data_IF_271329567712
#
_entry.id   IF_271329567712
#
_cell.length_a   1.000
_cell.length_b   1.000
_cell.length_c   1.000
_cell.angle_alpha   90.00
_cell.angle_beta   90.00
_cell.angle_gamma   90.00
#
_symmetry.space_group_name_H-M   'P 1'
#
loop_
_entity.id
_entity.type
_entity.pdbx_description
1 polymer ?
#
# COMPACT_ATOMS: atom_id res chain seq x y z
N UNK A 1 -0.65 0.42 -13.96
CA UNK A 1 0.83 0.33 -13.03
C UNK A 1 2.06 -1.07 -13.86
N UNK A 2 3.18 -0.63 -14.70
CA UNK A 2 4.06 -1.39 -14.99
C UNK A 2 5.66 -1.80 -14.44
N UNK A 3 5.42 -1.83 -13.38
CA UNK A 3 6.94 -2.23 -12.56
C UNK A 3 7.67 -3.53 -12.64
N UNK A 4 8.46 -2.81 -13.12
CA UNK A 4 9.48 -4.29 -13.12
C UNK A 4 10.92 -4.01 -12.20
N UNK A 5 11.27 -5.22 -11.38
CA UNK A 5 11.89 -5.01 -10.31
C UNK A 5 13.32 -4.60 -10.85
N UNK A 6 14.20 -3.52 -10.23
CA UNK A 6 15.56 -3.32 -10.15
C UNK A 6 16.21 -4.57 -10.02
N UNK A 7 15.99 -5.31 -9.17
CA UNK A 7 17.02 -6.27 -8.71
C UNK A 7 16.63 -7.35 -9.86
N UNK A 8 17.60 -8.51 -9.96
CA UNK A 8 17.31 -9.66 -10.74
C UNK A 8 16.82 -10.93 -9.71
N UNK A 9 15.54 -10.87 -9.12
CA UNK A 9 14.93 -11.51 -8.68
C UNK A 9 14.04 -12.98 -9.29
N UNK A 10 14.82 -13.68 -9.70
CA UNK A 10 14.24 -15.24 -10.49
C UNK A 10 13.64 -15.74 -9.81
N UNK A 11 12.09 -16.02 -10.31
CA UNK A 11 11.25 -16.93 -9.48
C UNK A 11 10.15 -15.67 -8.70
N UNK A 12 10.66 -14.78 -8.65
CA UNK A 12 9.27 -13.81 -7.71
C UNK A 12 8.06 -13.60 -8.49
N UNK A 13 7.44 -13.69 -7.56
CA UNK A 13 5.86 -12.72 -8.17
C UNK A 13 5.75 -11.17 -8.79
N UNK A 14 5.08 -11.22 -10.02
CA UNK A 14 5.05 -9.97 -10.74
C UNK A 14 4.51 -8.84 -9.57
N UNK A 15 5.00 -7.59 -9.70
CA UNK A 15 4.21 -6.52 -8.74
C UNK A 15 2.61 -6.52 -9.16
N UNK A 16 2.10 -6.74 -10.24
CA UNK A 16 0.78 -6.48 -10.57
C UNK A 16 -0.02 -8.01 -10.26
N UNK A 17 0.59 -8.58 -9.94
CA UNK A 17 0.06 -10.42 -10.05
C UNK A 17 -0.31 -10.69 -8.09
N UNK A 18 -1.22 -12.41 -8.40
CA UNK A 18 -1.54 -12.64 -6.82
C UNK A 18 -0.81 -14.23 -7.12
N UNK A 19 -0.75 -14.74 -5.97
CA UNK A 19 -0.45 -16.08 -5.80
C UNK A 19 -1.56 -16.52 -4.61
N UNK A 20 -1.79 -18.06 -5.40
CA UNK A 20 -2.53 -18.88 -4.14
C UNK A 20 -1.73 -19.25 -3.29
N UNK A 21 -0.28 -19.49 -3.49
CA UNK A 21 0.48 -20.29 -2.44
C UNK A 21 0.57 -21.59 -2.96
N UNK A 22 1.64 -22.39 -2.78
CA UNK A 22 1.70 -23.95 -3.14
C UNK A 22 0.69 -24.68 -1.72
N UNK A 23 0.06 -25.52 -2.09
CA UNK A 23 -0.85 -26.73 -1.25
C UNK A 23 0.35 -28.19 -1.46
N UNK A 24 1.01 -28.37 -0.12
CA UNK A 24 1.27 -29.82 -0.36
C UNK A 24 0.05 -30.69 -0.21
N UNK A 25 0.25 -31.47 -1.09
CA UNK A 25 -0.94 -32.39 -1.31
C UNK A 25 -0.38 -33.85 -0.56
N UNK A 26 -0.87 -33.59 0.68
CA UNK A 26 -0.76 -34.63 1.75
C UNK A 26 -2.25 -35.01 2.60
N UNK A 27 -3.51 -34.58 1.94
CA UNK A 27 -4.60 -34.62 2.15
C UNK A 27 -4.70 -33.87 3.97
N UNK A 28 -4.18 -33.30 4.28
CA UNK A 28 -4.44 -32.28 5.12
C UNK A 28 -4.68 -30.96 4.98
N UNK A 29 -5.45 -30.79 5.31
CA UNK A 29 -6.28 -28.79 5.60
C UNK A 29 -5.04 -28.09 5.22
N UNK A 30 -4.15 -28.16 4.33
CA UNK A 30 -2.77 -27.00 4.42
C UNK A 30 -3.30 -25.76 4.22
N UNK A 31 -2.13 -24.94 4.99
CA UNK A 31 -2.40 -23.41 4.38
C UNK A 31 -1.67 -23.30 3.64
N UNK A 32 -1.87 -22.95 2.67
CA UNK A 32 -0.96 -22.52 1.19
C UNK A 32 0.27 -21.80 1.87
N UNK A 33 1.81 -22.77 1.06
CA UNK A 33 2.61 -21.94 1.75
C UNK A 33 2.73 -20.63 0.72
N UNK A 34 3.14 -19.44 0.90
CA UNK A 34 3.17 -18.21 0.36
C UNK A 34 4.65 -18.40 -0.70
N UNK A 35 4.25 -17.67 -1.56
CA UNK A 35 5.42 -18.21 -3.15
C UNK A 35 7.09 -17.30 -2.70
N UNK A 36 6.87 -16.67 -1.50
CA UNK A 36 8.52 -16.31 -0.95
C UNK A 36 7.99 -15.50 0.81
N UNK A 37 9.15 -15.78 1.00
CA UNK A 37 8.96 -15.18 2.29
C UNK A 37 7.87 -13.82 2.78
N UNK A 38 7.16 -13.60 3.44
CA UNK A 38 5.81 -12.56 4.06
C UNK A 38 6.83 -11.54 4.28
N UNK A 39 6.75 -10.29 3.97
CA UNK A 39 6.89 -8.92 4.79
C UNK A 39 8.26 -8.92 3.64
N UNK A 40 8.71 -10.06 3.13
CA UNK A 40 10.06 -9.22 1.98
C UNK A 40 9.58 -8.03 1.61
N UNK A 41 10.71 -7.25 1.43
CA UNK A 41 10.69 -6.03 0.60
C UNK A 41 11.31 -6.00 -0.63
N UNK A 42 10.96 -5.15 -1.70
CA UNK A 42 11.53 -5.16 -3.00
C UNK A 42 11.32 -3.84 -3.34
N UNK A 43 12.58 -3.74 -4.40
CA UNK A 43 12.16 -2.60 -4.92
C UNK A 43 11.61 -2.23 -6.63
N UNK A 44 11.08 -1.24 -6.93
CA UNK A 44 10.63 -1.87 -8.84
C UNK A 44 10.74 -0.61 -9.60
N UNK A 45 10.70 -0.30 -10.60
CA UNK A 45 10.91 0.98 -10.91
C UNK A 45 9.37 0.88 -12.32
N UNK A 46 8.81 2.14 -12.36
CA UNK A 46 7.90 1.94 -13.54
C UNK A 46 8.05 2.96 -14.14
N UNK A 47 8.29 3.31 -15.65
CA UNK A 47 8.46 4.85 -16.20
C UNK A 47 7.20 5.86 -15.73
N UNK A 48 6.36 5.67 -15.61
CA UNK A 48 5.55 6.86 -15.45
C UNK A 48 5.39 7.32 -13.31
N UNK A 49 5.66 6.88 -13.03
CA UNK A 49 5.33 6.32 -11.28
C UNK A 49 6.92 6.37 -10.63
N UNK A 50 8.09 6.30 -11.14
CA UNK A 50 9.43 6.28 -11.16
C UNK A 50 9.50 4.98 -10.28
N UNK A 51 10.42 5.03 -9.13
CA UNK A 51 10.87 4.41 -7.99
C UNK A 51 9.91 3.76 -7.01
N UNK A 52 9.86 2.40 -6.73
CA UNK A 52 8.51 2.30 -5.72
C UNK A 52 9.17 1.16 -4.52
N UNK A 53 8.67 1.22 -3.35
CA UNK A 53 9.59 0.10 -2.30
C UNK A 53 8.26 -0.89 -2.18
N UNK A 54 7.95 -2.27 -2.35
CA UNK A 54 7.25 -2.89 -2.30
C UNK A 54 7.31 -4.16 -1.01
N UNK A 55 6.06 -4.74 -0.18
CA UNK A 55 5.95 -5.62 0.60
C UNK A 55 5.53 -6.84 0.45
N UNK A 56 5.65 -8.14 0.28
CA UNK A 56 4.76 -9.19 0.03
C UNK A 56 4.11 -9.45 1.48
N UNK A 57 2.85 -9.16 1.19
CA UNK A 57 1.45 -9.58 2.14
C UNK A 57 0.18 -10.66 2.08
N UNK A 58 -0.49 -11.05 2.88
CA UNK A 58 -1.13 -11.91 2.90
C UNK A 58 -2.43 -10.85 2.63
N UNK A 59 -3.36 -11.59 1.73
CA UNK A 59 -4.86 -10.98 0.95
C UNK A 59 -5.92 -10.88 2.08
N UNK A 60 -6.53 -9.95 1.79
CA UNK A 60 -7.86 -9.70 2.33
C UNK A 60 -9.33 -9.45 1.79
N UNK A 61 -10.22 -10.14 2.08
CA UNK A 61 -11.46 -10.29 1.21
C UNK A 61 -11.46 -8.43 0.55
N UNK A 62 -12.38 -8.38 -0.43
CA UNK A 62 -12.78 -7.21 -0.94
C UNK A 62 -11.49 -6.07 -1.48
N UNK A 63 -10.26 -6.82 -1.73
CA UNK A 63 -8.90 -6.02 -2.09
C UNK A 63 -9.37 -5.70 -3.68
N UNK A 64 -9.04 -4.75 -3.77
CA UNK A 64 -8.94 -4.00 -5.21
C UNK A 64 -7.62 -3.23 -5.32
N UNK A 65 -7.24 -3.10 -6.91
CA UNK A 65 -5.86 -2.79 -7.34
C UNK A 65 -6.20 -0.65 -6.76
N UNK A 66 -5.36 -0.44 -5.85
CA UNK A 66 -5.28 0.20 -5.21
C UNK A 66 -5.98 1.03 -3.69
N UNK A 67 -6.49 -0.33 -3.12
CA UNK A 67 -6.79 -0.25 -2.39
C UNK A 67 -5.77 0.10 -1.07
N UNK A 68 -6.35 1.00 0.00
CA UNK A 68 -5.43 1.55 1.12
C UNK A 68 -5.63 0.25 2.17
N UNK A 69 -4.36 -0.47 2.35
CA UNK A 69 -4.77 -1.58 3.43
C UNK A 69 -4.00 -1.09 4.84
N UNK A 70 -3.75 -1.74 5.84
CA UNK A 70 -3.25 -1.78 6.97
C UNK A 70 -2.87 -3.02 7.16
N UNK A 71 -1.76 -3.86 7.65
CA UNK A 71 -1.50 -4.86 7.79
C UNK A 71 -0.35 -5.17 9.18
N UNK A 72 -0.74 -6.40 9.74
CA UNK A 72 0.07 -6.83 10.85
C UNK A 72 1.39 -7.12 10.68
N UNK A 73 2.15 -6.25 11.75
CA UNK A 73 3.63 -6.83 11.16
C UNK A 73 4.41 -7.93 11.82
N UNK A 74 3.45 -8.69 12.06
CA UNK A 74 3.91 -9.95 12.41
C UNK A 74 3.56 -11.36 11.69
N UNK A 75 2.15 -11.29 11.33
CA UNK A 75 1.46 -11.89 10.65
C UNK A 75 1.67 -11.75 9.69
N UNK A 76 1.69 -10.45 9.02
CA UNK A 76 1.65 -9.71 7.58
C UNK A 76 0.60 -10.38 6.76
N UNK A 77 -0.51 -10.14 7.81
CA UNK A 77 -1.91 -10.39 7.54
C UNK A 77 -2.75 -8.83 6.94
N UNK A 78 -3.13 -8.58 6.13
CA UNK A 78 -3.53 -7.30 5.44
C UNK A 78 -5.07 -6.86 6.30
N UNK A 79 -5.76 -5.97 6.54
CA UNK A 79 -6.86 -5.49 6.66
C UNK A 79 -7.76 -4.44 5.75
N UNK A 80 -8.03 -3.53 4.96
CA UNK A 80 -8.66 -2.71 4.34
C UNK A 80 -9.02 -1.74 5.81
N UNK A 81 -7.84 -0.66 5.14
CA UNK A 81 -8.06 0.46 6.35
C UNK A 81 -9.29 1.00 6.43
N UNK A 82 -9.55 1.14 7.66
CA UNK A 82 -10.72 1.13 8.50
C UNK A 82 -10.79 3.03 8.82
N UNK A 83 -12.27 3.37 8.91
CA UNK A 83 -12.21 4.32 9.24
C UNK A 83 -12.22 4.86 10.89
N UNK A 84 -11.02 4.07 11.25
CA UNK A 84 -10.85 4.50 12.56
C UNK A 84 -9.63 5.23 12.91
N UNK A 85 -9.87 6.45 14.04
CA UNK A 85 -8.83 7.12 14.67
C UNK A 85 -7.62 6.50 15.40
N UNK A 86 -6.42 6.91 15.53
CA UNK A 86 -5.38 6.85 16.13
C UNK A 86 -4.81 5.49 16.01
N UNK A 87 -4.91 5.07 14.99
CA UNK A 87 -4.57 3.85 14.02
C UNK A 87 -2.99 4.11 14.43
N UNK A 88 -1.94 3.09 14.91
CA UNK A 88 -0.66 3.34 14.83
C UNK A 88 0.35 1.76 14.20
N UNK A 89 -0.72 1.17 13.05
CA UNK A 89 -0.54 0.07 12.29
C UNK A 89 0.41 0.61 10.90
N UNK A 90 0.92 0.13 10.26
CA UNK A 90 1.79 0.19 8.99
C UNK A 90 0.43 -0.18 7.64
N UNK A 91 0.28 1.01 6.47
CA UNK A 91 -0.06 1.05 5.71
C UNK A 91 0.36 0.62 4.77
N UNK A 92 -0.11 0.09 3.43
CA UNK A 92 0.36 -0.15 2.41
C UNK A 92 -1.00 -0.01 1.62
N UNK A 93 -0.65 -0.17 -0.10
CA UNK A 93 -1.56 -0.04 -1.11
C UNK A 93 -1.27 -0.98 -2.24
N UNK A 94 -2.59 -1.77 -2.44
CA UNK A 94 -2.67 -3.05 -2.81
C UNK A 94 -2.13 -2.63 -4.45
N UNK A 95 -1.67 -3.62 -5.08
CA UNK A 95 -0.78 -3.49 -5.95
C UNK A 95 -1.75 -4.37 -6.99
N UNK A 96 -2.52 -5.35 -7.04
CA UNK A 96 -3.52 -6.18 -7.17
C UNK A 96 -4.63 -6.57 -6.50
N UNK A 97 -6.07 -7.43 -7.19
CA UNK A 97 -6.57 -7.85 -6.42
C UNK A 97 -6.61 -8.85 -5.40
N UNK A 98 -5.41 -8.94 -4.59
CA UNK A 98 -5.48 -9.19 -3.53
C UNK A 98 -5.99 -10.19 -2.36
N UNK A 99 -7.23 -10.76 -2.89
CA UNK A 99 -7.93 -11.43 -1.55
C UNK A 99 -7.86 -12.19 -0.74
N UNK A 100 -8.65 -12.82 0.14
CA UNK A 100 -8.45 -13.59 1.00
C UNK A 100 -7.61 -14.94 0.41
N UNK A 101 -6.97 -15.69 1.09
CA UNK A 101 -5.88 -16.72 1.07
C UNK A 101 -5.19 -16.08 -0.24
N UNK A 102 -4.92 -15.45 -0.64
CA UNK A 102 -3.72 -15.00 -1.42
C UNK A 102 -3.20 -14.23 -1.13
N UNK A 103 -1.25 -14.03 -1.93
CA UNK A 103 -0.39 -13.61 -1.50
C UNK A 103 -0.19 -12.56 -2.93
N UNK A 104 0.23 -11.20 -2.68
CA UNK A 104 0.54 -10.22 -3.57
C UNK A 104 1.54 -9.32 -2.82
N UNK A 105 1.73 -8.17 -3.56
CA UNK A 105 2.75 -7.29 -3.51
C UNK A 105 1.68 -6.17 -3.15
N UNK A 106 2.41 -5.23 -2.25
CA UNK A 106 1.87 -3.69 -1.63
C UNK A 106 2.69 -2.97 -1.32
N UNK A 107 2.15 -1.56 -2.56
CA UNK A 107 3.44 -0.50 -2.12
C UNK A 107 3.64 -0.22 -0.67
N UNK A 108 4.69 0.37 -0.46
CA UNK A 108 4.77 1.45 1.07
C UNK A 108 5.73 2.07 0.70
N UNK A 109 6.55 2.50 -0.56
CA UNK A 109 7.29 3.80 -0.48
C UNK A 109 6.98 4.14 -2.38
N UNK A 110 7.10 5.35 -2.55
CA UNK A 110 7.15 6.38 -3.55
C UNK A 110 5.95 6.42 -4.18
N UNK A 111 5.62 6.74 -5.46
CA UNK A 111 4.06 6.96 -5.97
C UNK A 111 3.10 6.21 -6.53
N UNK A 112 2.31 6.11 -5.28
CA UNK A 112 1.52 5.17 -5.49
C UNK A 112 -0.19 5.32 -6.17
N UNK A 113 -0.93 4.73 -6.76
CA UNK A 113 -2.40 5.07 -7.41
C UNK A 113 -3.34 4.40 -6.26
N UNK A 114 -3.75 5.33 -5.30
CA UNK A 114 -4.71 4.81 -4.50
C UNK A 114 -6.20 5.39 -4.74
N UNK A 115 -7.34 4.35 -4.32
CA UNK A 115 -8.33 4.68 -4.09
C UNK A 115 -8.68 5.75 -3.27
N UNK A 116 -9.55 6.82 -3.69
CA UNK A 116 -10.38 7.69 -2.98
C UNK A 116 -12.37 7.59 -3.41
N UNK A 117 -12.46 8.28 -2.32
CA UNK A 117 -14.03 8.91 -2.25
C UNK A 117 -14.09 9.93 -3.40
N UNK A 118 -15.31 10.24 -3.26
CA UNK A 118 -15.78 11.53 -4.64
C UNK A 118 -15.64 12.53 -4.15
N UNK A 119 -14.54 13.20 -3.44
CA UNK A 119 -14.27 14.51 -2.98
C UNK A 119 -12.78 14.90 -4.18
N UNK A 120 -13.15 15.68 -4.24
CA UNK A 120 -11.94 16.76 -5.20
C UNK A 120 -10.82 16.80 -4.38
N UNK A 121 -9.24 16.39 -4.69
CA UNK A 121 -8.37 16.58 -3.78
C UNK A 121 -6.95 17.70 -4.75
N UNK A 122 -6.71 18.43 -3.86
CA UNK A 122 -5.09 19.35 -4.31
C UNK A 122 -3.93 18.35 -4.14
N UNK A 123 -3.23 18.97 -5.18
CA UNK A 123 -1.57 18.26 -5.09
C UNK A 123 -0.99 19.09 -3.61
N UNK A 124 -0.53 18.26 -2.69
CA UNK A 124 0.67 18.77 -1.95
C UNK A 124 -0.53 18.30 -0.45
N UNK A 125 -1.14 18.24 -0.88
CA UNK A 125 -2.34 18.22 0.70
C UNK A 125 -2.32 16.72 1.16
N UNK A 126 -2.66 17.08 2.95
CA UNK A 126 -2.35 15.65 3.62
C UNK A 126 -3.48 14.65 3.18
N UNK A 127 -3.38 13.40 3.19
CA UNK A 127 -4.29 12.41 3.22
C UNK A 127 -5.16 11.92 4.37
N UNK A 128 -6.27 11.65 4.18
CA UNK A 128 -7.21 10.88 5.56
C UNK A 128 -7.72 9.70 4.95
N UNK A 129 -7.65 8.82 6.24
CA UNK A 129 -8.32 7.40 5.99
C UNK A 129 -9.46 7.92 5.68
N UNK A 130 -10.58 7.08 4.52
CA UNK A 130 -12.06 7.27 4.59
C UNK A 130 -13.14 7.12 4.93
N UNK A 131 -14.42 7.45 5.04
CA UNK A 131 -15.73 6.64 5.93
C UNK A 131 -15.60 5.23 4.53
N UNK A 132 -15.35 5.48 3.49
CA UNK A 132 -15.32 4.31 2.84
C UNK A 132 -13.97 3.22 3.14
N UNK A 133 -14.06 1.92 3.45
CA UNK A 133 -12.81 1.20 3.81
C UNK A 133 -11.81 1.14 2.51
N UNK A 134 -10.75 0.88 2.98
CA UNK A 134 -10.00 0.87 1.75
C UNK A 134 -9.37 2.21 0.86
N UNK A 135 -10.05 3.51 0.85
CA UNK A 135 -10.13 4.38 0.54
C UNK A 135 -9.58 5.67 1.26
N UNK A 136 -9.17 6.47 0.84
CA UNK A 136 -8.26 7.97 1.18
C UNK A 136 -9.15 9.29 0.64
N UNK A 137 -9.23 10.30 1.65
CA UNK A 137 -9.73 11.10 1.28
C UNK A 137 -9.20 12.70 1.69
N UNK A 138 -9.04 13.80 0.82
CA UNK A 138 -8.41 15.05 1.50
C UNK A 138 -9.21 15.59 2.29
N UNK A 139 -10.20 15.09 3.48
CA UNK A 139 -10.89 15.99 4.19
C UNK A 139 -10.39 15.86 5.24
N UNK A 140 -9.85 16.71 6.08
CA UNK A 140 -8.90 16.60 7.53
C UNK A 140 -10.17 15.74 8.57
N UNK A 141 -9.63 14.78 8.80
CA UNK A 141 -10.51 14.19 10.01
C UNK A 141 -9.58 13.85 11.32
N UNK A 142 -9.79 14.12 12.50
CA UNK A 142 -8.53 14.28 13.54
C UNK A 142 -8.86 12.67 13.77
N UNK A 143 -7.22 12.39 14.20
CA UNK A 143 -6.34 11.00 14.09
C UNK A 143 -6.92 10.29 12.95
N UNK A 144 -7.03 10.70 11.62
CA UNK A 144 -7.30 9.88 10.38
C UNK A 144 -6.44 10.17 9.38
N UNK A 145 -4.86 11.35 10.07
CA UNK A 145 -4.27 11.06 9.12
C UNK A 145 -3.17 10.08 8.30
N UNK A 146 -3.33 9.77 7.30
CA UNK A 146 -1.91 8.68 7.03
C UNK A 146 -0.95 9.03 6.96
N UNK A 147 -0.31 9.16 8.18
CA UNK A 147 1.28 9.45 7.94
C UNK A 147 2.29 9.22 7.46
N UNK A 148 3.33 10.36 6.91
CA UNK A 148 4.27 9.60 5.54
C UNK A 148 3.40 10.10 4.46
N UNK A 149 2.43 10.49 4.09
CA UNK A 149 1.26 10.18 3.05
C UNK A 149 0.58 11.84 2.64
N UNK A 150 0.85 12.19 1.25
CA UNK A 150 0.57 13.66 0.73
C UNK A 150 -0.32 13.20 -1.14
N UNK A 151 -1.12 13.68 -1.18
CA UNK A 151 -1.55 13.86 -2.88
C UNK A 151 -0.13 14.25 -3.25
N UNK A 152 0.07 13.74 -4.47
CA UNK A 152 0.81 14.39 -5.63
C UNK A 152 0.51 14.77 -6.62
N UNK A 153 -0.36 14.86 -7.14
CA UNK A 153 -1.64 15.41 -8.44
C UNK A 153 -3.13 15.90 -7.94
N UNK A 154 -3.56 16.75 -8.64
CA UNK A 154 -4.78 17.61 -8.48
C UNK A 154 -5.57 16.36 -9.25
N UNK A 155 -6.76 15.63 -8.41
CA UNK A 155 -7.88 14.72 -8.93
C UNK A 155 -9.36 15.32 -8.93
N UNK A 156 -10.17 15.46 -9.63
CA UNK A 156 -11.35 15.78 -9.76
C UNK A 156 -12.61 15.07 -8.38
N UNK A 157 -13.57 15.21 -8.50
CA UNK A 157 -14.78 14.65 -7.70
C UNK A 157 -15.21 13.14 -8.20
N UNK A 158 -14.89 13.16 -9.89
CA UNK A 158 -15.39 12.01 -10.84
C UNK A 158 -14.36 11.36 -10.99
N UNK A 159 -13.14 11.51 -10.42
CA UNK A 159 -11.72 10.44 -10.53
C UNK A 159 -12.31 9.58 -9.14
N UNK A 160 -11.97 8.12 -9.35
CA UNK A 160 -12.46 7.39 -8.19
C UNK A 160 -10.84 6.67 -7.22
N UNK A 161 -9.69 7.55 -8.06
CA UNK A 161 -8.11 7.54 -7.65
C UNK A 161 -7.48 8.46 -7.77
N UNK A 162 -6.44 8.58 -6.86
CA UNK A 162 -5.48 9.83 -6.20
C UNK A 162 -4.54 9.23 -6.88
N UNK A 163 -3.24 10.03 -7.60
CA UNK A 163 -1.91 9.81 -7.25
C UNK A 163 -1.36 10.18 -5.71
N UNK A 164 -0.77 9.36 -4.64
CA UNK A 164 0.08 9.53 -3.31
C UNK A 164 0.91 9.19 -3.46
N UNK A 165 2.52 10.47 -3.07
CA UNK A 165 3.43 9.78 -2.37
C UNK A 165 3.22 9.29 -1.10
N UNK A 166 4.01 8.05 -1.30
CA UNK A 166 3.79 7.67 -0.16
C UNK A 166 5.02 7.18 0.72
N UNK A 167 5.86 7.77 1.83
CA UNK A 167 7.02 8.29 2.30
C UNK A 167 6.89 7.98 3.51
N UNK A 168 8.04 6.80 4.07
CA UNK A 168 8.53 6.70 5.35
C UNK A 168 9.43 7.79 6.12
N UNK A 169 8.96 8.63 6.16
CA UNK A 169 9.67 10.37 6.81
C UNK A 169 10.37 9.91 7.91
N UNK A 170 11.43 9.02 7.45
CA UNK A 170 12.42 9.42 8.41
C UNK A 170 13.71 9.90 8.12
N UNK A 171 14.01 11.07 7.24
CA UNK A 171 14.93 11.96 6.60
C UNK A 171 14.68 13.88 6.95
N UNK A 172 13.12 14.04 6.95
CA UNK A 172 12.79 15.24 7.47
C UNK A 172 12.77 16.16 8.34
N UNK A 173 12.33 15.21 9.87
CA UNK A 173 12.57 15.68 10.65
C UNK A 173 14.54 16.11 11.53
N UNK A 174 15.05 15.27 11.15
CA UNK A 174 16.50 15.86 11.71
C UNK A 174 17.18 16.79 11.04
N UNK A 175 16.62 16.96 9.89
CA UNK A 175 17.43 18.99 9.31
C UNK A 175 16.48 20.14 9.52
N UNK A 176 15.26 20.01 10.19
CA UNK A 176 14.84 20.94 11.40
C UNK A 176 15.47 21.36 12.18
N UNK A 177 15.73 19.99 13.18
CA UNK A 177 16.04 20.44 14.58
C UNK A 177 17.73 20.84 14.33
N UNK A 178 18.06 20.72 13.23
CA UNK A 178 19.59 21.19 13.01
C UNK A 178 19.76 22.65 12.67
N UNK A 179 18.15 23.70 12.29
CA UNK A 179 18.48 24.99 12.68
C UNK A 179 18.38 25.53 13.07
N UNK A 180 18.16 25.00 14.44
CA UNK A 180 17.18 26.00 16.10
C UNK A 180 18.40 25.95 16.72
N UNK A 181 19.81 25.49 16.24
CA UNK A 181 21.06 26.36 17.17
C UNK A 181 21.73 27.06 16.96
#
# INVERSE_FOLDING_TARGET
MAYSFTENRAGLLQIANTDSGVTMANGSSAIPTPPATLGMVCRAFDPTYGEGEFILLVGVANTVVGSLVTYNATTYQTTLSANTANQATPVAVAMSACTAGLFGWYQIGGLAVVKKTAVAVNAQVPVYQSATVGRVMPTAASGKQVLGARSANLATVASTVSTVVVRSEEHTSELQSRLHL
#
